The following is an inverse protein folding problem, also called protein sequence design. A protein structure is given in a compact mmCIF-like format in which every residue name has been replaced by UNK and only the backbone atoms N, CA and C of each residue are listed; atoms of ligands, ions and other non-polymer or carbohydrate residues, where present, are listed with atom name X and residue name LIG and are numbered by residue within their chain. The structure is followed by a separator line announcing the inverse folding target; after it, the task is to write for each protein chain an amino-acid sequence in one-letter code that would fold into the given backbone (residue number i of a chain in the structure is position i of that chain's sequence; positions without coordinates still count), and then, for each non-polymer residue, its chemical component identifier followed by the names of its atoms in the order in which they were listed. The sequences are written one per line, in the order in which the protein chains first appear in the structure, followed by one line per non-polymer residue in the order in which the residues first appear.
data_IF_781591105495
#
_entry.id   IF_781591105495
#
_cell.length_a   1.000
_cell.length_b   1.000
_cell.length_c   1.000
_cell.angle_alpha   90.00
_cell.angle_beta   90.00
_cell.angle_gamma   90.00
#
_symmetry.space_group_name_H-M   'P 1'
#
loop_
_entity.id
_entity.type
_entity.pdbx_description
1 polymer ?
#
# COMPACT_ATOMS: atom_id res chain seq x y z
N UNK A 1 30.52 -10.63 5.71
CA UNK A 1 29.70 -9.57 6.59
C UNK A 1 28.99 -9.25 4.95
N UNK A 2 29.73 -8.60 3.86
CA UNK A 2 29.02 -8.21 2.41
C UNK A 2 27.92 -9.59 2.22
N UNK A 3 28.34 -10.28 2.05
CA UNK A 3 26.97 -11.39 1.62
C UNK A 3 26.20 -11.64 3.05
N UNK A 4 26.19 -11.62 4.17
CA UNK A 4 24.98 -11.37 4.92
C UNK A 4 24.21 -9.86 4.88
N UNK A 5 24.73 -9.15 3.93
CA UNK A 5 24.33 -7.68 4.13
C UNK A 5 23.26 -7.80 2.96
N UNK A 6 23.62 -8.64 1.66
CA UNK A 6 22.96 -8.99 0.38
C UNK A 6 21.65 -9.25 0.66
N UNK A 7 21.15 -10.48 1.82
CA UNK A 7 19.92 -11.07 1.95
C UNK A 7 18.71 -10.11 3.47
N UNK A 8 19.86 -9.61 3.71
CA UNK A 8 18.65 -8.74 4.40
C UNK A 8 18.66 -6.88 3.92
N UNK A 9 19.41 -6.84 2.94
CA UNK A 9 19.12 -5.22 2.36
C UNK A 9 19.15 -5.63 0.97
N UNK A 10 18.49 -5.56 0.28
CA UNK A 10 19.08 -6.37 -1.22
C UNK A 10 19.95 -5.48 -2.09
N UNK A 11 20.77 -5.17 -2.53
CA UNK A 11 21.29 -4.00 -3.83
C UNK A 11 20.38 -3.16 -4.11
N UNK A 12 19.45 -3.70 -4.66
CA UNK A 12 18.45 -2.61 -5.65
C UNK A 12 17.68 -1.82 -4.58
N UNK A 13 17.79 -1.58 -3.43
CA UNK A 13 17.39 -0.97 -2.58
C UNK A 13 17.90 0.60 -3.10
N UNK A 14 16.95 1.46 -3.16
CA UNK A 14 17.11 2.95 -3.73
C UNK A 14 18.68 3.33 -3.12
N UNK A 15 18.65 3.24 -1.58
CA UNK A 15 20.17 3.35 -1.29
C UNK A 15 20.98 3.53 -1.60
N UNK A 16 21.37 2.28 -1.71
CA UNK A 16 22.74 1.12 -2.43
C UNK A 16 23.16 1.89 -4.00
N UNK A 17 21.45 1.74 -5.02
CA UNK A 17 21.82 2.17 -6.13
C UNK A 17 22.10 4.09 -6.56
N UNK A 18 21.50 5.11 -5.62
CA UNK A 18 22.00 6.06 -5.32
C UNK A 18 23.33 6.35 -4.96
N UNK A 19 24.45 6.05 -4.09
CA UNK A 19 25.29 6.03 -4.01
C UNK A 19 26.47 5.40 -4.97
N UNK A 20 25.87 4.34 -5.55
CA UNK A 20 27.04 3.35 -6.33
C UNK A 20 26.46 4.29 -7.68
N UNK A 21 25.43 4.94 -8.09
CA UNK A 21 25.40 6.01 -9.00
C UNK A 21 26.28 6.90 -9.18
N UNK A 22 26.45 7.83 -8.20
CA UNK A 22 26.96 8.56 -7.56
C UNK A 22 28.66 8.23 -7.20
N UNK A 23 28.65 7.74 -7.15
CA UNK A 23 30.28 6.82 -7.20
C UNK A 23 30.60 6.53 -8.81
N UNK A 24 29.77 6.01 -9.29
CA UNK A 24 30.02 5.26 -10.84
C UNK A 24 30.05 6.51 -11.49
N UNK A 25 29.40 7.97 -11.55
CA UNK A 25 29.45 8.75 -12.19
C UNK A 25 30.71 9.76 -11.53
N UNK A 26 31.49 9.84 -10.46
CA UNK A 26 32.73 10.38 -9.82
C UNK A 26 33.74 9.93 -10.27
N UNK A 27 33.72 8.55 -10.31
CA UNK A 27 34.99 7.42 -10.68
C UNK A 27 35.18 7.14 -12.00
N UNK A 28 33.67 7.44 -13.23
CA UNK A 28 33.90 7.13 -14.14
C UNK A 28 34.80 8.15 -15.12
N UNK A 29 36.00 7.52 -15.41
CA UNK A 29 37.13 7.88 -16.42
C UNK A 29 37.10 7.83 -17.44
N UNK A 30 36.14 6.94 -17.33
CA UNK A 30 35.77 6.87 -19.23
C UNK A 30 34.78 7.89 -19.66
N UNK A 31 35.24 8.91 -20.05
CA UNK A 31 35.03 10.16 -20.75
C UNK A 31 34.05 10.05 -21.89
N UNK A 32 32.79 8.75 -22.06
CA UNK A 32 31.66 9.02 -22.87
C UNK A 32 31.55 10.07 -23.65
N UNK A 33 32.81 10.05 -24.79
CA UNK A 33 32.86 10.91 -25.81
C UNK A 33 32.36 10.27 -26.52
N UNK A 34 30.56 11.34 -26.38
CA UNK A 34 29.33 11.87 -26.83
C UNK A 34 29.75 12.17 -28.00
N UNK A 35 29.68 11.76 -28.79
CA UNK A 35 30.27 12.07 -30.83
C UNK A 35 31.15 13.69 -30.74
N UNK A 36 31.95 13.65 -30.87
CA UNK A 36 32.11 15.10 -31.18
C UNK A 36 32.10 16.09 -31.94
N UNK A 37 31.22 16.53 -32.34
CA UNK A 37 30.98 17.56 -32.92
C UNK A 37 31.65 18.51 -31.97
N UNK A 38 32.81 19.40 -33.27
CA UNK A 38 33.74 20.33 -32.50
C UNK A 38 32.35 21.70 -32.16
N UNK A 39 32.58 22.05 -31.00
CA UNK A 39 31.98 23.62 -30.80
C UNK A 39 31.61 23.30 -29.39
N UNK A 40 31.31 22.24 -28.18
CA UNK A 40 30.40 22.49 -27.04
C UNK A 40 30.77 21.99 -25.87
N UNK A 41 31.89 22.26 -25.17
CA UNK A 41 32.11 21.24 -24.01
C UNK A 41 31.11 21.93 -22.80
N UNK A 42 30.55 22.80 -23.47
CA UNK A 42 29.43 23.88 -22.33
C UNK A 42 28.02 22.26 -22.40
N UNK A 43 27.81 22.23 -23.46
CA UNK A 43 26.21 21.16 -23.73
C UNK A 43 26.40 20.35 -22.93
N UNK A 44 27.26 19.30 -22.66
CA UNK A 44 27.30 18.26 -22.00
C UNK A 44 26.99 18.75 -20.65
N UNK A 45 27.80 19.39 -20.19
CA UNK A 45 28.08 19.98 -18.77
C UNK A 45 26.78 20.93 -18.33
N UNK A 46 25.95 21.07 -19.29
CA UNK A 46 25.25 21.98 -19.14
C UNK A 46 24.03 20.43 -19.41
N UNK A 47 24.15 19.96 -20.17
CA UNK A 47 23.02 18.41 -19.84
C UNK A 47 23.23 17.86 -18.37
N UNK A 48 24.09 18.05 -17.80
CA UNK A 48 24.44 16.70 -16.88
C UNK A 48 24.01 17.92 -15.60
N UNK A 49 24.40 19.22 -15.65
CA UNK A 49 23.45 19.96 -14.53
C UNK A 49 21.68 20.11 -14.73
N UNK A 50 21.02 20.07 -15.99
CA UNK A 50 19.65 19.84 -16.22
C UNK A 50 19.08 18.73 -15.20
N UNK A 51 19.79 18.14 -15.74
CA UNK A 51 19.49 16.34 -14.96
C UNK A 51 19.08 16.17 -13.94
N UNK A 52 20.31 17.16 -13.19
CA UNK A 52 20.77 16.94 -11.66
C UNK A 52 20.04 17.88 -11.13
N UNK A 53 19.18 19.07 -11.49
CA UNK A 53 18.22 19.66 -11.11
C UNK A 53 17.10 18.97 -11.50
N UNK A 54 16.54 18.19 -12.28
CA UNK A 54 15.69 17.66 -12.10
C UNK A 54 15.37 16.65 -11.30
N UNK A 55 16.28 15.95 -11.19
CA UNK A 55 16.50 14.83 -10.31
C UNK A 55 16.36 15.45 -8.52
N UNK A 56 17.15 16.67 -8.17
CA UNK A 56 17.05 17.67 -7.10
C UNK A 56 15.09 18.35 -6.60
N UNK A 57 14.86 18.28 -7.80
CA UNK A 57 13.45 18.49 -8.02
C UNK A 57 12.36 17.74 -7.29
N UNK A 58 12.42 16.67 -8.36
CA UNK A 58 11.71 14.85 -7.74
C UNK A 58 12.18 14.96 -6.16
N UNK A 59 13.34 15.08 -6.13
CA UNK A 59 13.37 14.80 -4.48
C UNK A 59 12.80 15.13 -3.30
N UNK A 60 12.40 16.84 -3.91
CA UNK A 60 11.79 17.82 -3.35
C UNK A 60 10.72 17.78 -3.37
N UNK A 61 9.99 17.33 -4.44
CA UNK A 61 8.76 17.38 -4.61
C UNK A 61 8.34 15.80 -3.56
N UNK A 62 8.94 14.80 -4.06
CA UNK A 62 9.14 13.59 -3.02
C UNK A 62 8.85 13.60 -1.50
N UNK A 63 9.47 14.52 -1.04
CA UNK A 63 10.31 15.18 0.55
C UNK A 63 8.76 15.83 1.09
N UNK A 64 8.28 16.55 0.22
CA UNK A 64 7.16 17.23 0.58
C UNK A 64 5.86 16.53 0.47
N UNK A 65 5.84 15.61 -0.03
CA UNK A 65 4.64 14.16 -0.25
C UNK A 65 4.72 13.62 0.69
N UNK A 66 6.19 13.44 1.35
CA UNK A 66 6.11 11.92 2.56
C UNK A 66 5.50 13.28 3.59
N UNK A 67 6.47 14.45 3.79
CA UNK A 67 5.90 15.25 4.92
C UNK A 67 4.34 15.16 4.91
N UNK A 68 3.97 15.59 3.96
CA UNK A 68 2.56 15.32 3.74
C UNK A 68 1.82 14.29 4.51
N UNK A 69 2.01 12.87 3.64
CA UNK A 69 1.61 11.76 4.38
C UNK A 69 1.46 11.25 5.59
N UNK A 70 2.59 11.88 6.15
CA UNK A 70 3.32 11.53 7.75
C UNK A 70 2.54 12.31 8.42
N UNK A 71 2.26 13.52 8.57
CA UNK A 71 1.37 14.58 8.62
C UNK A 71 -0.22 13.99 8.63
N UNK A 72 -1.06 13.42 7.56
CA UNK A 72 -2.02 13.10 7.83
C UNK A 72 -2.19 11.82 8.58
N UNK A 73 -1.10 10.92 8.36
CA UNK A 73 -1.06 9.58 9.26
C UNK A 73 -0.65 9.68 10.96
N UNK A 74 -0.10 11.09 11.77
CA UNK A 74 0.01 11.18 12.62
C UNK A 74 -0.94 11.80 13.20
N UNK A 75 -1.87 12.65 12.32
CA UNK A 75 -2.78 13.52 12.66
C UNK A 75 -3.85 12.40 13.08
N UNK A 76 -3.81 11.38 12.43
CA UNK A 76 -4.93 10.35 12.66
C UNK A 76 -4.78 9.45 14.07
N UNK A 77 -3.92 9.14 14.29
CA UNK A 77 -3.49 8.83 15.73
C UNK A 77 -4.29 9.73 17.50
N UNK A 78 -3.73 11.31 16.66
CA UNK A 78 -4.22 12.19 18.32
C UNK A 78 -5.13 12.47 17.96
N UNK A 79 -6.10 11.64 17.25
CA UNK A 79 -7.85 11.88 17.45
C UNK A 79 -8.60 10.75 17.95
N UNK A 80 -8.17 9.83 18.51
CA UNK A 80 -8.42 8.52 19.37
C UNK A 80 -9.59 7.64 18.97
N UNK A 81 -10.59 8.40 18.05
CA UNK A 81 -11.45 7.75 18.23
C UNK A 81 -11.85 7.23 16.22
N UNK A 82 -12.00 6.13 16.34
CA UNK A 82 -12.40 5.55 14.74
C UNK A 82 -13.34 5.98 14.24
N UNK A 83 -12.64 6.71 13.07
CA UNK A 83 -13.82 7.07 12.47
C UNK A 83 -13.91 8.80 12.05
N UNK A 84 -12.90 9.29 12.85
CA UNK A 84 -12.75 11.01 12.95
C UNK A 84 -11.53 11.52 12.54
N UNK A 85 -11.15 12.14 10.96
CA UNK A 85 -10.05 12.37 10.55
C UNK A 85 -9.71 13.83 10.88
N UNK A 86 -9.25 14.21 11.37
CA UNK A 86 -9.54 16.32 11.32
C UNK A 86 -9.54 16.78 9.79
N UNK A 87 -10.19 17.77 9.68
CA UNK A 87 -10.52 18.40 8.08
C UNK A 87 -8.82 18.59 7.60
N UNK A 88 -7.88 18.88 8.54
CA UNK A 88 -6.79 19.02 7.83
C UNK A 88 -6.09 18.07 7.86
N UNK A 89 -6.32 16.77 8.45
CA UNK A 89 -5.51 15.54 7.72
C UNK A 89 -6.07 14.88 6.32
N UNK A 90 -7.67 15.39 6.36
CA UNK A 90 -8.36 15.08 5.04
C UNK A 90 -8.14 15.85 3.95
N UNK A 91 -7.71 17.44 4.03
CA UNK A 91 -6.77 17.67 2.96
C UNK A 91 -5.39 17.71 2.98
N UNK A 92 -4.69 17.14 3.54
CA UNK A 92 -3.35 16.72 3.28
C UNK A 92 -3.64 15.35 2.76
N UNK A 93 -4.36 14.42 2.83
CA UNK A 93 -4.83 12.98 1.52
C UNK A 93 -5.39 13.84 0.12
N UNK A 94 -5.71 14.57 0.56
CA UNK A 94 -6.82 14.77 -1.13
C UNK A 94 -5.13 15.54 -2.08
N UNK A 95 -4.19 16.14 -1.58
CA UNK A 95 -3.38 16.97 -1.78
C UNK A 95 -2.09 15.47 -2.44
N UNK A 96 -2.10 14.94 -1.20
CA UNK A 96 -1.36 13.41 -1.85
C UNK A 96 -1.79 12.47 -2.74
N UNK A 97 -3.31 12.46 -3.01
CA UNK A 97 -4.05 11.69 -3.89
C UNK A 97 -3.46 12.43 -5.41
N UNK A 98 -3.24 13.67 -5.43
CA UNK A 98 -2.85 14.12 -6.58
C UNK A 98 -1.34 14.27 -7.25
N UNK A 99 -0.51 13.38 -6.52
CA UNK A 99 0.61 12.74 -6.31
C UNK A 99 0.57 11.68 -7.19
N UNK A 100 1.17 11.20 -8.48
CA UNK A 100 0.75 10.39 -9.03
C UNK A 100 1.81 9.08 -8.47
N UNK A 101 2.78 9.40 -7.59
CA UNK A 101 3.90 8.13 -7.13
C UNK A 101 3.27 7.85 -5.57
N UNK A 102 2.40 8.81 -4.93
CA UNK A 102 1.42 8.40 -3.75
C UNK A 102 0.29 8.10 -3.55
N UNK A 103 -0.21 8.33 -4.67
CA UNK A 103 -1.67 7.87 -4.70
C UNK A 103 -2.25 6.73 -4.37
N UNK A 104 -1.47 5.55 -4.37
CA UNK A 104 -1.96 4.60 -3.60
C UNK A 104 -2.14 4.43 -2.10
N UNK A 105 -1.09 5.00 -1.93
CA UNK A 105 -0.47 5.10 -0.12
C UNK A 105 -1.72 6.18 0.55
N UNK A 106 -1.94 7.11 -0.34
CA UNK A 106 -3.44 7.89 0.40
C UNK A 106 -5.15 6.63 0.34
N UNK A 107 -4.64 6.23 -0.98
CA UNK A 107 -5.69 5.37 -1.06
C UNK A 107 -5.84 4.08 0.08
N UNK A 108 -4.61 3.11 0.52
CA UNK A 108 -4.33 2.88 1.26
C UNK A 108 -4.92 3.24 2.79
N UNK A 109 -4.55 4.56 2.79
CA UNK A 109 -5.24 5.21 4.15
C UNK A 109 -6.76 5.46 4.37
N UNK A 110 -7.17 5.51 3.49
CA UNK A 110 -8.79 5.77 2.78
C UNK A 110 -9.57 4.29 3.02
N UNK A 111 -8.67 3.59 2.99
CA UNK A 111 -9.35 1.89 2.94
C UNK A 111 -9.76 1.59 4.32
N UNK A 112 -8.47 2.12 4.82
CA UNK A 112 -8.33 1.76 6.85
C UNK A 112 -9.48 2.66 7.39
N UNK A 113 -9.95 3.49 6.83
CA UNK A 113 -10.82 4.15 7.21
C UNK A 113 -12.74 3.82 6.81
N UNK A 114 -12.74 2.65 6.01
CA UNK A 114 -13.96 1.69 5.59
C UNK A 114 -14.38 1.08 6.92
N UNK A 115 -15.55 1.48 7.22
CA UNK A 115 -16.63 0.92 7.81
C UNK A 115 -17.57 -0.11 7.09
N UNK A 116 -17.50 -1.52 7.31
CA UNK A 116 -18.36 -2.24 6.74
C UNK A 116 -20.17 -2.41 6.82
N UNK A 117 -20.79 -1.44 6.11
CA UNK A 117 -22.01 -0.90 6.18
C UNK A 117 -22.31 -0.96 4.72
N UNK A 118 -24.06 -0.70 4.20
CA UNK A 118 -24.51 -0.44 3.15
C UNK A 118 -24.01 0.71 2.51
N UNK A 119 -23.83 1.87 3.21
CA UNK A 119 -23.79 3.24 2.91
C UNK A 119 -22.22 3.28 1.93
N UNK A 120 -22.68 3.83 0.85
CA UNK A 120 -21.16 4.10 -0.17
C UNK A 120 -20.88 2.90 -0.86
N UNK A 121 -21.35 1.46 -0.53
CA UNK A 121 -20.82 0.43 -0.98
C UNK A 121 -20.11 0.15 -1.96
N UNK A 122 -20.71 0.44 -3.20
CA UNK A 122 -19.89 0.60 -4.48
C UNK A 122 -18.58 0.99 -4.40
N UNK A 123 -18.36 2.26 -4.00
CA UNK A 123 -17.43 3.00 -3.83
C UNK A 123 -16.09 2.33 -2.68
N UNK A 124 -16.56 1.68 -1.60
CA UNK A 124 -15.81 1.25 -1.09
C UNK A 124 -15.15 -0.15 -1.29
N UNK A 125 -16.27 -0.71 -2.28
CA UNK A 125 -15.70 -1.91 -2.99
C UNK A 125 -14.53 -2.03 -4.09
N UNK A 126 -14.63 -0.53 -4.55
CA UNK A 126 -13.73 0.11 -5.60
C UNK A 126 -12.55 -0.06 -5.01
N UNK A 127 -12.52 1.25 -4.08
CA UNK A 127 -11.83 1.84 -3.20
C UNK A 127 -11.05 0.35 -3.11
N UNK A 128 -11.44 -0.42 -1.94
CA UNK A 128 -10.81 -1.36 -1.05
C UNK A 128 -10.08 -2.58 -2.59
N UNK A 129 -10.60 -2.81 -3.72
CA UNK A 129 -10.07 -3.68 -4.69
C UNK A 129 -9.08 -3.21 -5.15
N UNK A 130 -8.65 -1.70 -5.36
CA UNK A 130 -7.45 -0.96 -5.81
C UNK A 130 -6.24 -1.06 -4.96
N UNK A 131 -6.82 -1.05 -3.49
CA UNK A 131 -5.53 -1.22 -2.70
C UNK A 131 -5.27 -2.79 -2.33
N UNK A 132 -6.20 -3.41 -2.20
CA UNK A 132 -5.76 -5.41 -2.48
C UNK A 132 -4.81 -5.51 -3.69
N UNK A 133 -5.08 -4.87 -4.72
CA UNK A 133 -4.11 -5.21 -5.72
C UNK A 133 -2.57 -4.30 -5.72
N UNK A 134 -2.59 -3.16 -5.01
CA UNK A 134 -1.63 -2.50 -4.76
C UNK A 134 -0.68 -2.93 -3.31
N UNK A 135 -1.40 -3.46 -2.56
CA UNK A 135 -0.99 -4.01 -1.19
C UNK A 135 -1.97 -4.64 -0.47
N UNK A 136 -1.53 -6.26 -0.86
CA UNK A 136 -2.59 -6.97 -0.47
C UNK A 136 -2.83 -6.92 1.34
N UNK A 137 -3.11 -6.66 2.30
CA UNK A 137 -2.93 -6.59 4.09
C UNK A 137 -3.85 -7.69 4.14
N UNK A 138 -3.69 -8.11 5.32
CA UNK A 138 -4.66 -8.99 5.74
C UNK A 138 -6.03 -8.22 6.52
N UNK A 139 -5.60 -7.02 6.92
CA UNK A 139 -7.19 -5.91 7.13
C UNK A 139 -7.95 -5.37 5.94
N UNK A 140 -6.98 -5.84 4.36
CA UNK A 140 -7.98 -5.39 3.42
C UNK A 140 -8.33 -6.71 2.54
N UNK A 141 -7.56 -7.85 2.76
CA UNK A 141 -8.10 -8.74 2.41
C UNK A 141 -9.22 -9.45 3.00
N UNK A 142 -9.12 -9.72 3.89
CA UNK A 142 -10.58 -10.19 5.10
C UNK A 142 -11.58 -8.74 4.59
N UNK A 143 -11.65 -7.33 4.58
CA UNK A 143 -12.33 -6.58 4.42
C UNK A 143 -12.82 -6.40 2.82
N UNK A 144 -12.15 -6.92 1.91
CA UNK A 144 -12.49 -7.39 0.85
C UNK A 144 -13.88 -8.59 0.80
N UNK A 145 -13.57 -9.19 1.52
CA UNK A 145 -14.77 -10.44 1.79
C UNK A 145 -15.75 -10.00 2.52
N UNK A 146 -16.06 -8.80 3.79
CA UNK A 146 -17.12 -8.49 4.51
C UNK A 146 -17.79 -7.32 3.09
N UNK A 147 -16.82 -6.53 2.75
CA UNK A 147 -17.85 -5.63 1.64
C UNK A 147 -18.74 -6.21 0.35
N UNK A 148 -17.93 -7.54 0.20
CA UNK A 148 -19.19 -8.54 -0.74
C UNK A 148 -20.08 -8.91 -0.48
N UNK A 149 -20.07 -9.55 0.63
CA UNK A 149 -20.97 -10.22 1.19
C UNK A 149 -21.92 -9.08 1.99
N UNK A 150 -21.41 -7.94 2.32
CA UNK A 150 -22.49 -6.62 2.24
C UNK A 150 -23.26 -6.25 0.91
N UNK A 151 -22.61 -6.31 0.01
CA UNK A 151 -22.98 -6.56 -1.53
C UNK A 151 -23.83 -7.49 -1.95
N UNK A 152 -24.49 -8.84 -0.86
CA UNK A 152 -25.37 -9.26 -1.72
C UNK A 152 -24.37 -10.68 -2.55
N UNK A 153 -23.09 -10.39 -2.55
CA UNK A 153 -22.52 -10.71 -3.52
C UNK A 153 -21.65 -12.35 -2.57
N UNK A 154 -22.35 -13.58 -2.14
CA UNK A 154 -22.22 -14.40 -1.03
C UNK A 154 -20.60 -14.97 -1.30
N UNK A 155 -21.62 -15.78 -2.60
CA UNK A 155 -19.99 -16.76 -3.20
C UNK A 155 -18.64 -16.31 -3.37
N UNK A 156 -18.56 -14.78 -4.06
CA UNK A 156 -17.28 -14.11 -3.91
C UNK A 156 -16.96 -13.59 -2.65
N UNK A 157 -17.63 -13.43 -1.72
CA UNK A 157 -17.30 -13.13 -0.39
C UNK A 157 -17.17 -14.41 0.18
N UNK A 158 -16.99 -15.58 0.25
CA UNK A 158 -16.49 -16.61 0.98
C UNK A 158 -15.40 -17.26 0.01
N UNK A 159 -14.88 -17.23 -1.39
CA UNK A 159 -13.75 -17.24 -2.15
C UNK A 159 -12.90 -16.18 -1.75
N UNK A 160 -13.15 -14.98 -1.44
CA UNK A 160 -12.13 -13.93 -1.07
C UNK A 160 -12.02 -14.19 0.64
N UNK A 161 -12.72 -14.66 1.00
CA UNK A 161 -12.30 -15.18 2.79
C UNK A 161 -11.37 -16.43 2.81
N UNK A 162 -12.03 -16.98 2.19
CA UNK A 162 -11.34 -18.04 2.20
C UNK A 162 -9.35 -17.77 1.34
N UNK A 163 -9.21 -17.18 0.31
CA UNK A 163 -7.97 -16.58 -0.44
C UNK A 163 -7.29 -15.95 0.85
N UNK A 164 -7.93 -15.43 2.16
CA UNK A 164 -7.47 -14.17 3.16
C UNK A 164 -7.01 -15.45 4.16
N UNK A 165 -7.53 -16.27 4.55
CA UNK A 165 -7.44 -17.32 5.53
C UNK A 165 -6.23 -17.57 5.16
N UNK A 166 -5.72 -18.68 3.43
CA UNK A 166 -4.58 -19.54 3.27
C UNK A 166 -3.20 -18.41 2.98
N UNK A 167 -3.50 -16.82 2.95
CA UNK A 167 -2.65 -16.07 2.60
C UNK A 167 -2.28 -15.38 3.71
N UNK A 168 -2.93 -15.08 4.88
CA UNK A 168 -3.02 -14.63 5.77
C UNK A 168 -3.85 -15.22 7.62
N UNK A 169 -3.23 -16.24 7.71
CA UNK A 169 -3.66 -17.00 8.79
C UNK A 169 -4.20 -16.18 10.48
N UNK A 170 -3.69 -14.97 10.54
CA UNK A 170 -3.50 -13.97 11.59
C UNK A 170 -4.85 -13.55 11.70
N UNK A 171 -5.55 -13.54 10.56
CA UNK A 171 -7.18 -12.72 10.41
C UNK A 171 -8.31 -12.70 12.23
N UNK A 172 -7.45 -13.07 13.03
CA UNK A 172 -8.54 -13.44 14.59
C UNK A 172 -9.47 -11.60 14.71
N UNK A 173 -8.90 -10.30 14.62
CA UNK A 173 -9.38 -9.51 14.87
C UNK A 173 -11.19 -9.22 13.61
N UNK A 174 -10.39 -10.06 12.30
CA UNK A 174 -10.94 -9.40 11.05
C UNK A 174 -12.10 -10.44 11.46
N UNK A 175 -12.15 -12.00 12.10
CA UNK A 175 -13.19 -12.69 12.30
C UNK A 175 -13.91 -12.15 13.42
N UNK A 176 -13.16 -11.46 14.41
CA UNK A 176 -14.20 -11.28 15.28
C UNK A 176 -14.92 -10.12 14.71
N UNK A 177 -14.68 -9.38 14.06
CA UNK A 177 -15.54 -8.17 13.07
C UNK A 177 -16.75 -8.84 12.61
N UNK A 178 -16.21 -10.21 11.96
CA UNK A 178 -17.80 -11.10 11.26
C UNK A 178 -18.69 -11.55 12.10
N UNK A 179 -17.93 -12.18 13.33
CA UNK A 179 -18.94 -12.44 14.20
C UNK A 179 -19.91 -11.23 14.54
N UNK A 180 -19.10 -9.68 15.11
CA UNK A 180 -20.04 -8.67 15.36
C UNK A 180 -21.43 -8.25 14.12
N UNK A 181 -20.55 -8.55 12.60
CA UNK A 181 -21.33 -8.26 11.89
C UNK A 181 -22.55 -9.17 11.71
N UNK A 182 -22.26 -10.73 12.05
CA UNK A 182 -23.40 -11.83 11.86
C UNK A 182 -24.72 -11.62 13.09
N UNK A 183 -24.03 -10.84 14.27
CA UNK A 183 -25.05 -10.57 15.13
C UNK A 183 -25.85 -9.55 14.55
N UNK A 184 -25.78 -8.38 14.16
CA UNK A 184 -26.21 -6.84 13.46
C UNK A 184 -27.13 -7.01 12.23
N UNK A 185 -26.37 -8.01 11.31
CA UNK A 185 -26.90 -8.11 9.75
C UNK A 185 -26.76 -9.08 9.53
N UNK A 186 -27.12 -10.54 10.03
CA UNK A 186 -27.25 -11.49 9.80
C UNK A 186 -27.53 -12.69 8.31
N UNK A 187 -28.66 -11.41 7.88
CA UNK A 187 -28.98 -11.64 6.62
C UNK A 187 -28.04 -11.66 4.75
N UNK A 188 -27.08 -11.29 5.44
CA UNK A 188 -25.73 -10.55 4.73
C UNK A 188 -24.30 -11.69 5.14
N UNK A 189 -24.29 -11.71 6.41
CA UNK A 189 -22.94 -12.02 7.15
C UNK A 189 -22.98 -13.37 7.80
N UNK A 190 -24.43 -14.41 8.16
CA UNK A 190 -24.43 -15.12 8.85
C UNK A 190 -23.78 -16.32 7.68
N UNK A 191 -23.94 -16.65 6.94
CA UNK A 191 -23.60 -17.72 5.83
C UNK A 191 -22.20 -17.70 5.66
N UNK A 192 -21.73 -16.29 5.48
CA UNK A 192 -20.40 -16.06 5.38
C UNK A 192 -19.38 -16.29 6.72
N UNK A 193 -19.76 -16.25 8.31
CA UNK A 193 -19.57 -16.83 9.35
C UNK A 193 -19.28 -18.28 9.51
N UNK A 194 -20.63 -18.93 8.67
CA UNK A 194 -20.48 -20.58 9.26
C UNK A 194 -19.63 -21.32 8.15
N UNK A 195 -19.32 -20.56 7.22
CA UNK A 195 -17.79 -20.65 6.29
C UNK A 195 -16.96 -20.73 6.99
N UNK A 196 -16.86 -19.39 7.06
CA UNK A 196 -15.67 -18.82 7.91
C UNK A 196 -14.59 -19.83 8.78
N UNK A 197 -15.61 -20.27 9.93
CA UNK A 197 -15.51 -21.11 11.07
C UNK A 197 -14.92 -22.49 10.54
N UNK A 198 -15.66 -23.04 9.56
CA UNK A 198 -15.35 -24.24 8.51
C UNK A 198 -14.25 -24.42 8.03
N UNK A 199 -13.58 -23.75 7.41
CA UNK A 199 -12.11 -23.18 6.43
C UNK A 199 -11.16 -22.87 7.94
N UNK A 200 -11.69 -22.16 8.73
CA UNK A 200 -10.42 -22.18 9.39
C UNK A 200 -10.12 -23.26 10.02
N UNK A 201 -11.10 -24.29 10.54
CA UNK A 201 -11.00 -25.57 11.10
C UNK A 201 -10.09 -26.20 9.71
N UNK A 202 -10.62 -26.31 8.45
CA UNK A 202 -9.43 -26.94 7.83
C UNK A 202 -8.17 -26.72 7.43
N UNK A 203 -8.32 -25.45 7.50
CA UNK A 203 -6.31 -24.77 7.65
C UNK A 203 -5.75 -25.53 8.51
N UNK A 204 -6.72 -24.96 10.12
CA UNK A 204 -5.53 -26.02 11.27
C UNK A 204 -5.66 -27.40 11.20
N UNK A 205 -6.50 -27.94 10.48
CA UNK A 205 -5.93 -29.38 10.15
C UNK A 205 -5.12 -29.88 9.26
N UNK A 206 -5.16 -28.93 8.15
CA UNK A 206 -4.02 -29.39 6.93
C UNK A 206 -2.48 -28.78 7.40
N UNK A 207 -2.18 -27.57 8.57
CA UNK A 207 -1.06 -27.04 8.92
C UNK A 207 -0.82 -28.34 10.11
N UNK A 208 -1.46 -29.25 10.91
CA UNK A 208 -1.08 -29.96 11.88
C UNK A 208 -0.89 -30.87 11.54
N UNK A 209 -1.26 -31.36 10.32
CA UNK A 209 -0.84 -32.78 9.77
C UNK A 209 0.21 -33.27 9.11
N UNK A 210 1.21 -31.75 8.79
CA UNK A 210 2.49 -32.21 8.17
C UNK A 210 3.01 -32.60 9.41
#
# INVERSE_FOLDING_TARGET
LAIHSLLEYPPWYVYFLAIAAVLLGALDETRYRMVQGKGSHVGGRVGMGVILLFALLVLIQLRSAYQLLEGALTGRGVSGKAGTTSPLAQGQLADVQRMPLLSSYAELSQSALIEVNAQGLKDKLALNSRVLRFTPIVSVAYRQALLLAQSGQQQQAQLAWEQAIWSYPTGINERKQLEHLAEKDPAHFAALLEFALQKEQEYARAVHNQ
#
